data_IF_225463132521
#
_entry.id   IF_225463132521
#
_cell.length_a   1.000
_cell.length_b   1.000
_cell.length_c   1.000
_cell.angle_alpha   90.00
_cell.angle_beta   90.00
_cell.angle_gamma   90.00
#
_symmetry.space_group_name_H-M   'P 1'
#
loop_
_entity.id
_entity.type
_entity.pdbx_description
1 polymer ?
#
# COMPACT_ATOMS: atom_id res chain seq x y z
N UNK A 1 -18.09 -5.03 46.93
CA UNK A 1 -18.26 -4.00 46.24
C UNK A 1 -17.44 -3.86 44.63
N UNK A 2 -17.68 -4.40 43.25
CA UNK A 2 -15.99 -4.12 42.93
C UNK A 2 -15.44 -2.58 42.25
N UNK A 3 -14.10 -2.28 43.11
CA UNK A 3 -13.48 -0.95 42.85
C UNK A 3 -13.22 -1.14 41.36
N UNK A 4 -13.64 0.15 40.73
CA UNK A 4 -12.97 0.15 39.25
C UNK A 4 -11.94 0.95 39.83
N UNK A 5 -10.64 0.18 39.38
CA UNK A 5 -9.44 1.21 39.38
C UNK A 5 -9.45 1.97 38.27
N UNK A 6 -9.25 3.72 38.71
CA UNK A 6 -9.41 4.24 37.58
C UNK A 6 -7.13 4.48 36.93
N UNK A 7 -7.29 5.02 36.11
CA UNK A 7 -5.85 4.81 35.82
C UNK A 7 -5.34 6.45 35.83
N UNK A 8 -4.60 6.76 36.60
CA UNK A 8 -3.92 8.11 36.98
C UNK A 8 -3.16 8.37 35.29
N UNK A 9 -3.18 9.45 34.80
CA UNK A 9 -2.16 10.10 33.66
C UNK A 9 -1.18 10.85 34.25
N UNK A 10 -0.08 11.40 33.77
CA UNK A 10 1.03 11.81 34.50
C UNK A 10 1.07 12.36 32.92
N UNK A 11 1.49 13.89 33.47
CA UNK A 11 2.31 14.30 32.09
C UNK A 11 3.84 15.48 32.81
N UNK A 12 4.76 14.96 32.39
CA UNK A 12 5.95 16.00 33.25
C UNK A 12 5.87 16.06 34.54
N UNK A 13 5.51 14.70 35.14
CA UNK A 13 5.61 14.96 36.50
C UNK A 13 4.39 15.36 37.35
N UNK A 14 3.21 15.76 36.83
CA UNK A 14 1.79 16.05 37.47
C UNK A 14 0.95 15.39 36.79
N UNK A 15 0.11 15.06 37.73
CA UNK A 15 -1.25 14.69 37.06
C UNK A 15 -2.51 15.30 36.46
N UNK A 16 -2.65 14.43 35.70
CA UNK A 16 -3.39 15.37 34.35
C UNK A 16 -5.03 14.65 34.29
N UNK A 17 -6.03 14.70 33.77
CA UNK A 17 -6.92 14.22 33.04
C UNK A 17 -6.61 13.61 31.87
N UNK A 18 -7.59 12.58 31.26
CA UNK A 18 -7.36 11.83 30.39
C UNK A 18 -7.72 12.97 29.25
N UNK A 19 -8.38 13.65 28.97
CA UNK A 19 -8.48 14.76 27.66
C UNK A 19 -6.97 15.35 27.56
N UNK A 20 -6.88 16.00 28.70
CA UNK A 20 -5.18 16.60 28.66
C UNK A 20 -4.42 15.74 28.18
N UNK A 21 -4.01 14.69 28.69
CA UNK A 21 -2.81 13.83 28.44
C UNK A 21 -3.09 13.51 26.80
N UNK A 22 -4.37 12.87 26.53
CA UNK A 22 -4.46 12.90 25.17
C UNK A 22 -4.02 14.31 24.47
N UNK A 23 -4.14 15.27 24.36
CA UNK A 23 -4.16 16.52 23.85
C UNK A 23 -2.05 17.04 23.93
N UNK A 24 -2.03 16.48 25.48
CA UNK A 24 -0.47 16.83 26.01
C UNK A 24 0.59 15.87 24.77
N UNK A 25 0.56 14.72 24.83
CA UNK A 25 1.16 13.38 24.49
C UNK A 25 0.61 13.43 22.81
N UNK A 26 -0.26 14.34 22.20
CA UNK A 26 -0.71 14.35 20.49
C UNK A 26 -1.02 12.75 20.71
N UNK A 27 -2.35 12.28 21.44
CA UNK A 27 -2.25 10.99 20.84
C UNK A 27 -3.09 10.66 21.17
N UNK A 28 -4.41 9.31 20.24
CA UNK A 28 -6.07 9.39 20.26
C UNK A 28 -6.02 8.42 21.51
N UNK A 29 -7.48 8.60 22.27
CA UNK A 29 -7.61 7.60 23.11
C UNK A 29 -7.18 5.55 22.47
N UNK A 30 -7.62 5.94 21.07
CA UNK A 30 -7.23 4.25 20.52
C UNK A 30 -6.03 4.01 20.50
N UNK A 31 -5.03 5.08 20.07
CA UNK A 31 -3.21 4.88 20.55
C UNK A 31 -2.91 4.46 21.67
N UNK A 32 -3.69 5.10 22.51
CA UNK A 32 -3.67 4.86 24.32
C UNK A 32 -3.81 3.21 24.71
N UNK A 33 -5.08 3.54 24.18
CA UNK A 33 -5.38 1.57 24.61
C UNK A 33 -4.85 0.83 23.93
N UNK A 34 -4.65 1.10 22.89
CA UNK A 34 -3.51 -0.28 21.64
C UNK A 34 -2.29 -0.16 22.48
N UNK A 35 -1.63 1.20 23.25
CA UNK A 35 -0.15 0.81 23.94
C UNK A 35 -0.58 0.24 25.19
N UNK A 36 -1.31 0.66 25.54
CA UNK A 36 -1.95 -0.58 26.74
C UNK A 36 -2.14 -1.76 26.93
N UNK A 37 -2.71 -1.96 25.46
CA UNK A 37 -3.01 -3.76 25.76
C UNK A 37 -1.79 -4.19 25.13
N UNK A 38 -1.09 -3.66 24.33
CA UNK A 38 0.49 -4.37 23.89
C UNK A 38 1.54 -4.34 25.46
N UNK A 39 1.55 -3.65 25.52
CA UNK A 39 2.14 -3.36 26.70
C UNK A 39 2.09 -4.51 27.99
N UNK A 40 0.79 -4.56 28.44
CA UNK A 40 -0.24 -5.73 28.99
C UNK A 40 0.32 -7.23 28.72
N UNK A 41 0.24 -7.25 27.19
CA UNK A 41 0.30 -8.74 26.77
C UNK A 41 2.00 -8.87 26.34
N UNK A 42 2.63 -7.82 25.87
CA UNK A 42 4.23 -8.39 25.42
C UNK A 42 5.14 -7.42 25.91
N UNK A 43 4.72 -6.65 27.30
CA UNK A 43 5.83 -5.65 27.46
C UNK A 43 5.97 -4.64 26.92
N UNK A 44 7.20 -3.88 27.45
CA UNK A 44 7.57 -3.05 26.87
C UNK A 44 8.50 -3.11 25.59
N UNK A 45 8.26 -3.51 24.53
CA UNK A 45 9.19 -3.99 23.48
C UNK A 45 8.79 -3.59 22.12
N UNK A 46 9.26 -3.22 21.18
CA UNK A 46 8.63 -2.41 20.10
C UNK A 46 7.75 -3.29 19.40
N UNK A 47 6.80 -2.68 18.75
CA UNK A 47 5.75 -3.24 18.21
C UNK A 47 6.32 -3.90 16.63
N UNK A 48 6.32 -5.41 16.58
CA UNK A 48 6.75 -5.77 15.17
C UNK A 48 5.52 -6.03 14.60
N UNK A 49 5.17 -5.58 13.28
CA UNK A 49 4.09 -5.94 12.42
C UNK A 49 3.99 -7.45 11.85
N UNK A 50 3.05 -7.99 11.77
CA UNK A 50 3.04 -9.60 11.19
C UNK A 50 3.52 -9.86 9.82
N UNK A 51 3.78 -8.93 8.62
CA UNK A 51 4.37 -9.23 7.87
C UNK A 51 6.39 -8.82 7.95
N UNK A 52 6.49 -8.65 9.02
CA UNK A 52 8.01 -8.16 9.19
C UNK A 52 8.74 -9.81 8.50
N UNK A 53 9.49 -9.34 7.62
CA UNK A 53 10.41 -10.39 6.35
C UNK A 53 9.68 -11.37 5.82
N UNK A 54 8.06 -10.84 5.53
CA UNK A 54 7.30 -11.94 4.77
C UNK A 54 6.79 -10.67 3.16
N UNK A 55 7.38 -11.53 2.26
CA UNK A 55 6.80 -11.14 0.91
C UNK A 55 5.49 -10.72 1.20
N UNK A 56 5.11 -10.07 0.77
CA UNK A 56 3.45 -9.29 0.76
C UNK A 56 2.41 -10.69 -0.65
N UNK A 57 1.77 -11.24 -0.36
CA UNK A 57 0.73 -12.21 -1.43
C UNK A 57 0.64 -11.38 -2.65
N UNK A 58 0.56 -10.40 -2.61
CA UNK A 58 0.09 -9.28 -3.66
C UNK A 58 1.07 -8.55 -4.64
N UNK A 59 2.32 -8.59 -4.10
CA UNK A 59 3.50 -8.59 -4.92
C UNK A 59 3.74 -9.59 -5.89
N UNK A 60 4.30 -8.89 -7.33
CA UNK A 60 3.94 -9.82 -8.05
C UNK A 60 5.67 -9.89 -8.44
N UNK A 61 6.06 -10.88 -8.99
CA UNK A 61 7.93 -11.12 -9.31
C UNK A 61 8.09 -10.02 -10.34
N UNK A 62 9.30 -9.63 -10.52
CA UNK A 62 10.10 -8.90 -11.36
C UNK A 62 10.12 -9.66 -12.71
N UNK A 63 10.16 -10.35 -12.96
CA UNK A 63 9.31 -11.38 -14.58
C UNK A 63 7.97 -10.37 -14.61
N UNK A 64 6.85 -10.84 -14.00
CA UNK A 64 5.64 -10.16 -14.00
C UNK A 64 6.18 -8.44 -14.66
N UNK A 65 7.18 -7.48 -14.00
CA UNK A 65 6.87 -6.46 -14.38
C UNK A 65 7.61 -6.20 -15.28
N UNK A 66 8.68 -6.71 -15.88
CA UNK A 66 9.56 -7.15 -17.22
C UNK A 66 8.33 -6.78 -18.25
N UNK A 67 7.69 -8.24 -17.93
CA UNK A 67 6.77 -8.17 -19.03
C UNK A 67 5.38 -7.23 -19.63
N UNK A 68 5.13 -6.74 -18.35
CA UNK A 68 3.94 -5.70 -18.50
C UNK A 68 5.01 -4.55 -18.70
N UNK A 69 6.29 -4.02 -18.74
CA UNK A 69 6.76 -3.08 -19.48
C UNK A 69 7.38 -3.21 -20.66
N UNK A 70 7.64 -4.96 -21.29
CA UNK A 70 7.82 -4.60 -22.86
C UNK A 70 6.67 -4.94 -23.06
N UNK A 71 5.42 -5.32 -23.29
CA UNK A 71 4.32 -5.29 -23.42
C UNK A 71 3.93 -3.61 -23.58
N UNK A 72 4.12 -2.70 -22.96
CA UNK A 72 3.66 -1.43 -23.28
C UNK A 72 4.85 -0.63 -23.98
N UNK A 73 5.93 -1.10 -23.94
CA UNK A 73 7.09 -0.57 -24.60
C UNK A 73 6.42 -0.57 -26.21
N UNK A 74 6.36 -1.98 -26.69
CA UNK A 74 5.57 -2.33 -27.82
C UNK A 74 3.88 -1.65 -28.33
N UNK A 75 3.02 -1.33 -27.11
CA UNK A 75 2.05 -1.12 -27.87
C UNK A 75 1.91 0.85 -28.02
N UNK A 76 3.13 0.90 -27.30
CA UNK A 76 3.34 2.57 -27.27
C UNK A 76 4.52 2.91 -28.79
N UNK A 77 5.17 2.02 -28.74
CA UNK A 77 5.94 2.28 -30.07
C UNK A 77 4.89 1.86 -31.88
N UNK A 78 3.84 1.07 -31.49
CA UNK A 78 3.17 0.72 -32.25
C UNK A 78 2.52 2.05 -32.60
N UNK A 79 1.99 2.17 -31.47
CA UNK A 79 0.43 3.64 -31.51
C UNK A 79 0.84 4.96 -31.43
N UNK A 80 2.31 5.46 -31.07
CA UNK A 80 2.67 6.38 -30.80
C UNK A 80 2.90 7.33 -32.16
N UNK A 81 1.80 8.53 -32.45
CA UNK A 81 1.63 9.26 -33.36
C UNK A 81 3.11 9.67 -33.03
N UNK A 82 3.83 10.56 -32.29
CA UNK A 82 4.65 11.73 -31.74
C UNK A 82 5.98 11.14 -31.99
N UNK A 83 6.85 11.48 -33.13
CA UNK A 83 7.73 11.68 -33.47
C UNK A 83 8.66 12.32 -33.03
N UNK A 84 9.10 12.45 -31.68
CA UNK A 84 10.03 13.66 -31.05
C UNK A 84 9.84 13.12 -29.52
N UNK A 85 11.23 12.89 -29.40
CA UNK A 85 12.05 13.14 -27.79
C UNK A 85 10.99 11.99 -26.75
N UNK A 86 11.68 11.29 -26.02
CA UNK A 86 11.57 10.17 -24.96
C UNK A 86 10.91 10.71 -23.84
N UNK A 87 10.42 12.02 -23.74
CA UNK A 87 9.95 12.60 -22.40
C UNK A 87 8.97 13.31 -22.35
N UNK A 88 8.21 13.35 -23.88
CA UNK A 88 7.01 13.52 -24.32
C UNK A 88 5.84 12.63 -23.41
N UNK A 89 4.82 13.32 -22.96
CA UNK A 89 3.89 12.53 -22.60
C UNK A 89 2.96 11.42 -23.61
N UNK A 90 2.97 10.27 -23.74
CA UNK A 90 2.28 9.59 -24.69
C UNK A 90 0.45 9.45 -24.65
N UNK A 91 0.31 10.54 -25.92
CA UNK A 91 -1.35 10.51 -26.38
C UNK A 91 -1.82 9.31 -27.12
N UNK A 92 -2.65 8.68 -26.43
CA UNK A 92 -3.34 8.02 -27.30
C UNK A 92 -4.58 8.40 -28.28
N UNK A 93 -5.22 7.98 -29.39
CA UNK A 93 -6.43 8.28 -29.97
C UNK A 93 -7.84 8.45 -28.70
N UNK A 94 -8.23 9.10 -28.54
CA UNK A 94 -9.24 9.00 -28.05
C UNK A 94 -10.15 7.60 -27.91
N UNK A 95 -9.82 6.72 -28.77
CA UNK A 95 -10.77 5.26 -28.84
C UNK A 95 -10.00 4.70 -27.85
N UNK A 96 -8.92 5.20 -27.70
CA UNK A 96 -7.97 3.91 -26.77
C UNK A 96 -8.08 4.21 -25.44
N UNK A 97 -8.68 3.56 -24.85
CA UNK A 97 -9.09 3.81 -23.11
C UNK A 97 -7.79 2.90 -22.71
N UNK A 98 -7.31 3.25 -21.42
CA UNK A 98 -6.48 2.55 -20.50
C UNK A 98 -6.74 1.02 -20.29
N UNK A 99 -8.46 0.86 -20.15
CA UNK A 99 -8.96 -0.27 -20.09
C UNK A 99 -8.68 -0.68 -21.28
N UNK A 100 -8.98 -0.44 -22.58
CA UNK A 100 -8.46 -0.91 -23.98
C UNK A 100 -6.51 -1.94 -23.79
N UNK A 101 -6.04 -0.90 -23.54
CA UNK A 101 -4.69 -1.17 -22.96
C UNK A 101 -4.44 -2.83 -22.07
N UNK A 102 -5.11 -2.49 -20.51
CA UNK A 102 -5.23 -3.49 -20.18
C UNK A 102 -5.74 -5.18 -20.45
N UNK A 103 -6.78 -4.96 -21.07
CA UNK A 103 -7.65 -6.33 -21.74
C UNK A 103 -6.47 -6.79 -22.71
N UNK A 104 -5.70 -6.01 -23.97
CA UNK A 104 -4.71 -6.78 -24.65
C UNK A 104 -3.80 -6.80 -23.69
N UNK A 105 -3.07 -6.33 -22.40
CA UNK A 105 -2.12 -7.23 -21.63
C UNK A 105 -2.52 -8.32 -20.94
N UNK A 106 -3.88 -8.52 -20.72
CA UNK A 106 -3.99 -9.88 -20.24
C UNK A 106 -4.06 -10.70 -21.22
N UNK A 107 -4.50 -10.45 -22.66
CA UNK A 107 -4.10 -11.49 -23.67
C UNK A 107 -3.06 -11.71 -23.97
N UNK A 108 -2.01 -10.95 -23.99
CA UNK A 108 -0.39 -11.01 -23.78
C UNK A 108 -0.19 -12.23 -22.54
N UNK A 109 -0.33 -11.76 -21.63
CA UNK A 109 0.04 -12.78 -20.57
C UNK A 109 -0.40 -14.22 -20.58
N UNK A 110 -1.70 -14.09 -20.72
CA UNK A 110 -2.25 -15.25 -21.06
C UNK A 110 -1.25 -16.17 -22.50
N UNK A 111 -0.71 -15.57 -23.04
CA UNK A 111 0.14 -16.40 -24.35
C UNK A 111 1.46 -16.41 -23.95
N UNK A 112 1.94 -15.38 -23.24
CA UNK A 112 3.22 -15.95 -23.00
C UNK A 112 3.36 -16.63 -21.67
N UNK A 113 2.82 -16.29 -20.58
CA UNK A 113 2.63 -16.79 -19.06
C UNK A 113 1.54 -17.05 -18.47
N UNK A 114 0.55 -18.15 -18.87
CA UNK A 114 -0.33 -18.59 -18.39
C UNK A 114 -0.76 -19.05 -17.12
N UNK A 115 0.82 -19.65 -16.93
CA UNK A 115 0.13 -19.84 -14.97
C UNK A 115 0.90 -18.71 -14.15
N UNK A 116 1.24 -17.66 -15.02
CA UNK A 116 1.82 -16.71 -14.09
C UNK A 116 0.26 -15.92 -13.37
N UNK A 117 0.30 -15.10 -12.11
CA UNK A 117 -0.71 -14.23 -11.54
C UNK A 117 -0.50 -12.68 -12.49
N UNK A 118 -1.78 -12.25 -13.06
CA UNK A 118 -1.38 -11.33 -14.12
C UNK A 118 -1.82 -9.95 -13.23
N UNK A 119 -1.16 -8.86 -13.32
CA UNK A 119 -1.58 -7.64 -12.78
C UNK A 119 -2.94 -7.11 -13.03
N UNK A 120 -3.53 -6.90 -11.87
CA UNK A 120 -5.33 -6.15 -12.35
C UNK A 120 -5.21 -4.76 -12.62
N UNK A 121 -6.03 -4.72 -12.99
CA UNK A 121 -6.40 -3.13 -13.43
C UNK A 121 -5.54 -1.85 -12.70
N UNK A 122 -6.07 -2.33 -11.87
CA UNK A 122 -5.87 -1.16 -10.53
C UNK A 122 -4.39 -0.98 -10.03
N UNK A 123 -3.69 -2.26 -10.48
CA UNK A 123 -2.37 -2.07 -10.58
C UNK A 123 -1.36 -2.11 -11.35
N UNK A 124 -2.12 -2.07 -12.93
CA UNK A 124 -1.04 -1.97 -13.79
C UNK A 124 -1.77 -0.90 -14.35
N UNK A 125 -2.44 0.29 -13.64
CA UNK A 125 -2.90 1.78 -14.65
C UNK A 125 -1.66 2.77 -13.91
#
# INVERSE_FOLDING_TARGET
ERRRLRAQYVYQGRRVCLSAFLYLENCTLYQLKRIRKHVMTHGVTPRVHGNHGKKPHNVFSLETYRRATDFLKGYIEQHNTTTGNCKSTVIFPPEISRKTIHNLYQEYMKTCAPEEKTMGYSTFR
#
